data_IF_086617915000
#
_entry.id   IF_086617915000
#
_cell.length_a   1.000
_cell.length_b   1.000
_cell.length_c   1.000
_cell.angle_alpha   90.00
_cell.angle_beta   90.00
_cell.angle_gamma   90.00
#
_symmetry.space_group_name_H-M   'P 1'
#
loop_
_entity.id
_entity.type
_entity.pdbx_description
1 polymer ?
#
# COMPACT_ATOMS: atom_id res chain seq x y z
N UNK A 1 15.70 -1.19 -5.30
CA UNK A 1 14.85 -0.44 -3.82
C UNK A 1 13.23 -0.07 -4.52
N UNK A 2 13.36 0.15 -5.73
CA UNK A 2 12.21 0.89 -6.62
C UNK A 2 11.23 -0.42 -6.85
N UNK A 3 11.30 -1.61 -6.65
CA UNK A 3 10.44 -2.69 -7.20
C UNK A 3 9.15 -2.71 -6.17
N UNK A 4 10.01 -2.67 -4.84
CA UNK A 4 9.17 -3.23 -3.65
C UNK A 4 8.18 -2.24 -3.94
N UNK A 5 8.51 -0.92 -3.78
CA UNK A 5 7.35 0.18 -3.85
C UNK A 5 6.43 0.28 -4.93
N UNK A 6 6.50 0.26 -6.35
CA UNK A 6 5.97 -0.03 -7.54
C UNK A 6 4.93 -1.27 -6.90
N UNK A 7 5.20 -2.45 -6.33
CA UNK A 7 4.26 -3.60 -5.71
C UNK A 7 3.59 -2.93 -4.92
N UNK A 8 4.09 -2.24 -3.60
CA UNK A 8 3.25 -1.51 -2.85
C UNK A 8 2.01 -0.97 -3.58
N UNK A 9 2.55 0.47 -4.49
CA UNK A 9 1.43 1.31 -5.01
C UNK A 9 0.35 0.34 -5.99
N UNK A 10 0.72 -0.99 -6.19
CA UNK A 10 -0.10 -1.43 -7.29
C UNK A 10 -0.90 -2.49 -6.16
N UNK A 11 -0.47 -3.08 -5.02
CA UNK A 11 -1.33 -3.27 -4.12
C UNK A 11 -2.42 -2.83 -3.64
N UNK A 12 -2.12 -1.50 -3.13
CA UNK A 12 -3.07 -0.31 -2.64
C UNK A 12 -4.13 -0.34 -4.10
N UNK A 13 -3.50 0.59 -5.08
CA UNK A 13 -4.28 0.58 -6.81
C UNK A 13 -5.57 -0.32 -6.37
N UNK A 14 -4.96 -1.38 -6.01
CA UNK A 14 -5.90 -2.52 -6.73
C UNK A 14 -7.33 -2.66 -5.45
N UNK A 15 -7.20 -2.27 -4.66
CA UNK A 15 -8.00 -1.86 -3.48
C UNK A 15 -8.54 -0.99 -3.55
N UNK A 16 -7.89 0.05 -4.52
CA UNK A 16 -8.86 1.68 -4.87
C UNK A 16 -9.54 1.20 -5.35
N UNK A 17 -9.44 0.62 -7.06
CA UNK A 17 -9.93 0.40 -8.32
C UNK A 17 -11.43 -0.61 -7.05
N UNK A 18 -10.83 -1.63 -6.57
CA UNK A 18 -11.98 -2.58 -5.81
C UNK A 18 -13.55 -1.74 -5.20
N UNK A 19 -14.43 -1.85 -6.20
CA UNK A 19 -15.62 -1.16 -5.52
C UNK A 19 -16.00 -2.33 -3.96
N UNK A 20 -15.16 -3.31 -3.75
CA UNK A 20 -15.14 -3.95 -2.45
C UNK A 20 -14.34 -3.16 -1.67
N UNK A 21 -14.82 -2.49 -0.24
CA UNK A 21 -13.94 -2.02 0.18
C UNK A 21 -12.45 -3.44 0.86
N UNK A 22 -13.04 -4.70 0.90
CA UNK A 22 -12.41 -5.76 1.27
C UNK A 22 -12.20 -6.49 0.20
N UNK A 23 -10.46 -7.29 -0.46
CA UNK A 23 -10.19 -8.11 -1.08
C UNK A 23 -9.14 -8.96 -0.46
N UNK A 24 -9.21 -10.70 -1.49
CA UNK A 24 -8.74 -11.60 -0.96
C UNK A 24 -7.24 -11.33 -1.18
N UNK A 25 -6.14 -11.79 -0.46
CA UNK A 25 -4.81 -11.62 -1.07
C UNK A 25 -4.46 -12.36 -3.25
N UNK A 26 -5.64 -13.32 -2.79
CA UNK A 26 -6.17 -13.87 -4.27
C UNK A 26 -6.44 -12.92 -5.37
N UNK A 27 -7.12 -11.79 -4.96
CA UNK A 27 -7.68 -10.72 -6.00
C UNK A 27 -6.68 -10.26 -6.07
N UNK A 28 -6.14 -9.50 -5.22
CA UNK A 28 -4.90 -8.52 -5.48
C UNK A 28 -4.08 -9.19 -5.96
N UNK A 29 -3.61 -10.30 -5.77
CA UNK A 29 -2.48 -10.90 -6.76
C UNK A 29 -3.08 -10.70 -8.11
N UNK A 30 -4.12 -11.25 -8.65
CA UNK A 30 -4.61 -11.23 -9.61
C UNK A 30 -4.21 -9.89 -10.29
N UNK A 31 -5.20 -9.04 -9.70
CA UNK A 31 -4.99 -7.24 -10.03
C UNK A 31 -4.06 -6.79 -10.13
N UNK A 32 -2.69 -7.26 -9.43
CA UNK A 32 -1.43 -6.82 -9.63
C UNK A 32 -0.42 -7.47 -10.70
N UNK A 33 -1.09 -8.62 -11.25
CA UNK A 33 -0.61 -9.46 -12.23
C UNK A 33 -1.13 -9.15 -13.17
N UNK A 34 -2.34 -8.43 -13.57
CA UNK A 34 -3.17 -7.82 -14.70
C UNK A 34 -1.95 -6.54 -15.18
N UNK A 35 -1.51 -5.78 -14.03
CA UNK A 35 -0.51 -4.73 -14.35
C UNK A 35 1.09 -5.17 -14.99
N UNK A 36 1.08 -6.49 -15.10
CA UNK A 36 2.41 -7.06 -15.21
C UNK A 36 3.64 -6.52 -14.87
N UNK A 37 3.26 -6.52 -13.45
CA UNK A 37 4.18 -6.62 -12.46
C UNK A 37 5.46 -7.16 -11.92
N UNK A 38 6.55 -7.25 -12.66
CA UNK A 38 7.49 -8.59 -12.25
C UNK A 38 7.68 -8.60 -10.41
N UNK A 39 7.52 -9.92 -10.39
CA UNK A 39 7.61 -10.09 -8.97
C UNK A 39 6.45 -10.55 -8.08
N UNK A 40 5.11 -10.64 -8.89
CA UNK A 40 3.77 -10.36 -8.29
C UNK A 40 2.96 -11.53 -8.29
N UNK A 41 4.08 -12.45 -7.00
CA UNK A 41 4.02 -13.94 -6.98
C UNK A 41 2.74 -13.55 -5.32
N UNK A 42 2.21 -14.67 -5.51
CA UNK A 42 1.26 -14.56 -4.27
C UNK A 42 2.22 -14.42 -2.91
N UNK A 43 2.95 -15.03 -2.60
CA UNK A 43 3.76 -14.91 -1.87
C UNK A 43 4.56 -13.75 -1.69
N UNK A 44 4.74 -13.04 -2.19
CA UNK A 44 5.08 -11.39 -2.21
C UNK A 44 4.36 -10.73 -1.93
N UNK A 45 3.72 -10.65 -2.26
CA UNK A 45 2.02 -10.05 -1.96
C UNK A 45 1.31 -9.94 -0.97
N UNK A 46 1.69 -10.95 -0.39
CA UNK A 46 0.98 -11.54 0.53
C UNK A 46 2.20 -11.02 2.01
N UNK A 47 2.98 -11.03 1.80
CA UNK A 47 4.53 -10.40 2.70
C UNK A 47 4.54 -9.11 2.69
N UNK A 48 3.97 -8.12 1.30
CA UNK A 48 4.00 -7.08 1.49
C UNK A 48 2.38 -6.15 2.25
N UNK A 49 1.50 -7.64 1.92
CA UNK A 49 0.19 -6.78 2.69
C UNK A 49 0.42 -7.32 4.48
N UNK A 50 1.40 -8.08 5.03
CA UNK A 50 1.82 -7.80 6.53
C UNK A 50 2.40 -6.88 6.82
N UNK A 51 3.35 -6.16 5.88
CA UNK A 51 4.15 -4.83 5.80
C UNK A 51 3.08 -4.08 5.98
N UNK A 52 1.66 -4.02 5.16
CA UNK A 52 1.51 -2.87 4.76
C UNK A 52 0.44 -2.85 6.30
N UNK A 53 0.31 -4.00 6.99
CA UNK A 53 -0.61 -4.50 8.03
C UNK A 53 0.03 -3.67 9.57
N UNK A 54 1.22 -3.96 9.27
CA UNK A 54 2.38 -3.26 10.61
C UNK A 54 2.48 -1.96 10.66
N UNK A 55 2.26 -1.40 9.53
CA UNK A 55 2.31 0.04 9.15
C UNK A 55 0.76 0.43 9.55
N UNK A 56 0.52 -0.15 9.71
CA UNK A 56 -1.10 0.26 9.85
C UNK A 56 -2.09 1.02 8.73
N UNK A 57 -1.45 0.57 7.25
CA UNK A 57 -2.01 1.06 5.90
C UNK A 57 -3.19 -0.18 5.48
N UNK A 58 -3.20 -1.51 5.78
CA UNK A 58 -4.11 -2.50 5.55
C UNK A 58 -3.82 -2.80 6.91
N UNK A 59 -5.82 -3.44 6.80
CA UNK A 59 -6.02 -4.54 8.29
C UNK A 59 -6.25 -5.88 7.51
N UNK A 60 -5.93 -6.92 8.06
CA UNK A 60 -6.32 -8.43 7.85
C UNK A 60 -7.40 -8.51 8.32
N UNK A 61 -8.76 -8.76 8.28
CA UNK A 61 -10.02 -9.07 8.72
C UNK A 61 -10.11 -10.61 9.20
N UNK A 62 -9.41 -11.52 8.56
CA UNK A 62 -9.37 -12.62 8.25
C UNK A 62 -8.32 -13.87 9.63
N UNK A 63 -8.23 -12.95 10.90
CA UNK A 63 -7.15 -13.49 11.08
C UNK A 63 -6.67 -14.96 11.49
N UNK A 64 -7.88 -16.17 11.32
CA UNK A 64 -7.77 -17.66 11.15
C UNK A 64 -7.54 -17.93 9.93
N UNK A 65 -7.63 -16.88 8.52
CA UNK A 65 -7.09 -17.52 7.07
C UNK A 65 -5.95 -16.57 7.20
N UNK A 66 -4.60 -17.48 6.84
CA UNK A 66 -3.39 -17.11 6.50
C UNK A 66 -3.24 -17.54 5.05
N UNK A 67 -2.34 -16.84 4.44
CA UNK A 67 -1.91 -16.88 2.79
C UNK A 67 -2.94 -16.07 1.60
N UNK A 68 -2.85 -16.87 0.87
CA UNK A 68 -3.45 -15.57 -0.16
C UNK A 68 -5.06 -15.83 -0.20
N UNK A 69 -5.36 -16.71 0.41
CA UNK A 69 -7.06 -16.40 0.94
C UNK A 69 -7.82 -15.44 2.09
N UNK A 70 -6.29 -15.09 2.86
CA UNK A 70 -7.11 -14.46 3.47
C UNK A 70 -7.43 -12.38 2.84
N UNK A 71 -8.62 -12.15 3.78
CA UNK A 71 -8.92 -11.40 3.14
C UNK A 71 -8.44 -9.72 4.17
N UNK A 72 -8.20 -8.81 3.38
CA UNK A 72 -7.30 -7.67 3.54
C UNK A 72 -8.38 -6.08 3.02
N UNK A 73 -8.19 -5.26 3.68
CA UNK A 73 -8.61 -3.51 3.85
C UNK A 73 -8.09 -2.83 4.15
N UNK A 74 -7.55 -1.86 3.27
CA UNK A 74 -7.18 -0.64 3.24
C UNK A 74 -7.57 0.20 4.41
N UNK A 75 -6.98 1.07 5.08
CA UNK A 75 -7.31 1.83 6.28
C UNK A 75 -6.90 3.13 5.61
N UNK A 76 -7.98 4.05 6.03
CA UNK A 76 -7.68 5.50 6.03
C UNK A 76 -6.49 5.74 5.75
N UNK A 77 -5.61 5.30 6.58
CA UNK A 77 -3.86 5.69 6.53
C UNK A 77 -3.53 5.35 4.96
N UNK A 78 -3.96 3.70 4.61
CA UNK A 78 -3.52 3.67 3.59
C UNK A 78 -3.84 4.21 2.56
N UNK A 79 -4.96 5.07 2.18
CA UNK A 79 -5.47 5.69 1.13
C UNK A 79 -4.69 7.57 1.09
N UNK A 80 -4.29 7.72 2.45
CA UNK A 80 -3.45 8.65 2.96
C UNK A 80 -2.17 8.82 2.33
N UNK A 81 -0.89 7.80 2.38
CA UNK A 81 -0.29 7.36 2.28
C UNK A 81 0.15 7.18 0.02
N UNK A 82 -0.63 6.89 -0.73
CA UNK A 82 -0.85 7.18 -1.94
C UNK A 82 -1.11 8.60 -2.07
N UNK A 83 -1.74 9.25 -1.59
CA UNK A 83 -1.97 11.12 -1.64
C UNK A 83 -0.40 11.55 -1.22
N UNK A 84 0.21 11.58 -0.87
CA UNK A 84 1.08 12.10 0.13
C UNK A 84 2.82 12.54 -0.84
N UNK A 85 2.55 11.19 -1.70
CA UNK A 85 3.85 11.43 -2.67
C UNK A 85 3.58 13.16 -3.22
N UNK A 86 2.55 13.91 -3.43
CA UNK A 86 2.69 15.03 -3.73
C UNK A 86 2.38 16.30 -2.53
N UNK A 87 2.59 16.06 -1.52
CA UNK A 87 3.33 17.05 -0.28
C UNK A 87 3.98 17.15 0.47
N UNK A 88 5.03 16.94 0.16
CA UNK A 88 6.24 16.61 1.17
C UNK A 88 7.55 17.80 0.69
N UNK A 89 7.09 18.79 -0.06
CA UNK A 89 8.49 19.99 -0.80
C UNK A 89 8.51 21.09 -0.05
N UNK A 90 8.53 21.76 1.60
CA UNK A 90 8.69 22.55 2.12
C UNK A 90 8.89 22.43 3.29
N UNK A 91 10.00 21.49 3.71
CA UNK A 91 10.80 21.69 5.53
C UNK A 91 11.71 22.05 5.07
N UNK A 92 12.11 23.18 5.12
CA UNK A 92 13.61 24.45 5.42
C UNK A 92 13.34 25.43 5.11
N UNK A 93 13.02 26.39 6.46
CA UNK A 93 13.90 26.63 7.46
C UNK A 93 14.46 28.03 6.82
N UNK A 94 14.36 29.83 6.33
CA UNK A 94 15.03 30.42 6.17
C UNK A 94 14.34 31.79 7.38
N UNK A 95 14.56 31.85 8.24
CA UNK A 95 14.77 32.13 9.50
C UNK A 95 15.75 33.51 9.27
N UNK A 96 15.37 34.64 8.70
CA UNK A 96 16.14 35.92 7.83
C UNK A 96 15.32 37.06 8.66
N UNK A 97 15.76 36.71 10.56
CA UNK A 97 15.75 37.80 11.00
C UNK A 97 17.19 38.76 10.90
N UNK A 98 17.34 39.83 9.81
CA UNK A 98 17.76 40.07 9.38
C UNK A 98 17.43 42.05 10.51
N UNK A 99 17.80 42.25 11.25
CA UNK A 99 17.68 42.92 12.08
C UNK A 99 18.82 43.63 12.52
N UNK A 100 19.87 44.32 11.33
CA UNK A 100 21.16 45.42 12.26
C UNK A 100 21.10 46.62 10.81
#
# INVERSE_FOLDING_TARGET
MQRNFDLVVSILGAFRDAEAAVLSGRDVTAAVQELDIDGATPETVVHHLELLADAGLAKKLTESTAGPDAMWRITWKGYDALEQDEEDEDEDDDDLDLDD
#
